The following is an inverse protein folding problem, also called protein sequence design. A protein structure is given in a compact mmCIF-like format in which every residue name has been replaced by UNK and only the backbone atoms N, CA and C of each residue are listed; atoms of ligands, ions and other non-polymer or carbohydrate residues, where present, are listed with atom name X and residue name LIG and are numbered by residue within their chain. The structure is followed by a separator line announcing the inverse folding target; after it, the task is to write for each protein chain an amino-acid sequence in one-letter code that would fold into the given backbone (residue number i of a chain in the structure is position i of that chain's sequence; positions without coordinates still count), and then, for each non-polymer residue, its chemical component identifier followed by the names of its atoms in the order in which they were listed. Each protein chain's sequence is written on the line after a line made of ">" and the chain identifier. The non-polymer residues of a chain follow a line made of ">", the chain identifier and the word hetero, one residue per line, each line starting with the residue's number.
data_IF_428311835372
#
_entry.id   IF_428311835372
#
_cell.length_a   1.000
_cell.length_b   1.000
_cell.length_c   1.000
_cell.angle_alpha   90.00
_cell.angle_beta   90.00
_cell.angle_gamma   90.00
#
_symmetry.space_group_name_H-M   'P 1'
#
loop_
_entity.id
_entity.type
_entity.pdbx_description
1 polymer ?
#
# COMPACT_ATOMS: atom_id res chain seq x y z
N UNK A 1 2.83 -21.02 19.81
CA UNK A 1 4.15 -21.41 18.99
C UNK A 1 5.68 -21.30 19.65
N UNK A 2 5.50 -22.31 20.82
CA UNK A 2 7.34 -22.20 21.81
C UNK A 2 7.70 -23.51 21.01
N UNK A 3 6.72 -25.18 20.75
CA UNK A 3 7.27 -25.99 20.77
C UNK A 3 6.80 -26.87 19.16
N UNK A 4 6.50 -25.86 17.74
CA UNK A 4 6.36 -26.22 16.50
C UNK A 4 8.09 -25.59 15.58
N UNK A 5 8.61 -26.37 14.48
CA UNK A 5 9.54 -26.01 13.94
C UNK A 5 8.98 -24.66 13.06
N UNK A 6 10.13 -23.78 12.62
CA UNK A 6 9.98 -22.82 11.83
C UNK A 6 9.56 -22.84 10.62
N UNK A 7 8.26 -22.41 9.93
CA UNK A 7 7.85 -22.84 8.48
C UNK A 7 8.62 -22.01 7.02
N UNK A 8 8.97 -22.83 6.62
CA UNK A 8 9.92 -22.65 5.57
C UNK A 8 9.30 -21.98 4.14
N UNK A 9 8.81 -20.96 4.42
CA UNK A 9 7.48 -19.94 3.65
C UNK A 9 8.39 -19.07 2.50
N UNK A 10 9.90 -19.53 1.26
CA UNK A 10 10.57 -18.44 1.04
C UNK A 10 9.92 -18.38 -0.42
N UNK A 11 9.20 -19.35 -0.85
CA UNK A 11 8.48 -18.92 -2.08
C UNK A 11 6.97 -17.96 -1.75
N UNK A 12 6.23 -18.41 -1.08
CA UNK A 12 5.31 -17.51 -0.49
C UNK A 12 5.72 -16.16 -0.58
N UNK A 13 6.64 -15.78 0.74
CA UNK A 13 6.88 -14.24 0.82
C UNK A 13 7.68 -13.73 -0.11
N UNK A 14 8.03 -14.56 -1.40
CA UNK A 14 8.74 -13.74 -3.06
C UNK A 14 7.30 -13.47 -3.55
N UNK A 15 6.21 -14.36 -3.83
CA UNK A 15 5.23 -14.33 -4.55
C UNK A 15 4.61 -13.08 -4.10
N UNK A 16 4.24 -12.39 -2.43
CA UNK A 16 3.84 -12.14 -1.99
C UNK A 16 4.60 -10.49 -2.05
N UNK A 17 5.87 -10.52 -1.93
CA UNK A 17 6.96 -8.95 -2.19
C UNK A 17 6.74 -9.11 -3.22
N UNK A 18 7.01 -9.68 -4.41
CA UNK A 18 6.67 -9.18 -5.75
C UNK A 18 5.02 -8.79 -6.16
N UNK A 19 4.25 -9.35 -5.35
CA UNK A 19 2.61 -8.47 -5.87
C UNK A 19 2.65 -7.26 -4.81
N UNK A 20 3.10 -7.29 -3.67
CA UNK A 20 3.08 -5.61 -2.95
C UNK A 20 4.14 -4.65 -3.74
N UNK A 21 4.91 -5.27 -4.61
CA UNK A 21 6.22 -4.01 -5.36
C UNK A 21 5.20 -3.32 -6.66
N UNK A 22 4.70 -4.48 -7.57
CA UNK A 22 3.45 -4.53 -8.22
C UNK A 22 2.51 -3.49 -8.10
N UNK A 23 1.61 -3.87 -6.84
CA UNK A 23 0.90 -2.61 -6.08
C UNK A 23 1.20 -1.63 -5.46
N UNK A 24 2.01 -1.29 -5.20
CA UNK A 24 2.80 -0.05 -4.79
C UNK A 24 3.79 0.55 -6.20
N UNK A 25 3.83 -0.01 -7.04
CA UNK A 25 4.19 0.60 -8.73
C UNK A 25 2.84 1.12 -9.10
N UNK A 26 1.73 0.89 -9.18
CA UNK A 26 0.44 0.70 -9.96
C UNK A 26 -0.10 1.89 -8.71
N UNK A 27 -0.04 2.27 -7.52
CA UNK A 27 -0.23 3.46 -6.85
C UNK A 27 0.31 4.57 -6.35
N UNK A 28 1.76 4.51 -6.88
CA UNK A 28 2.48 5.30 -7.41
C UNK A 28 2.37 6.17 -8.75
N UNK A 29 1.85 5.76 -9.76
CA UNK A 29 1.38 5.61 -10.88
C UNK A 29 0.13 6.75 -10.93
N UNK A 30 -0.79 5.70 -10.17
CA UNK A 30 -2.48 6.26 -9.81
C UNK A 30 -1.97 7.98 -9.07
N UNK A 31 -1.66 7.87 -8.30
CA UNK A 31 -1.00 9.58 -7.27
C UNK A 31 -0.46 10.41 -8.52
N UNK A 32 0.57 9.91 -9.23
CA UNK A 32 1.12 10.46 -10.43
C UNK A 32 0.43 11.19 -11.43
N UNK A 33 -0.59 10.27 -11.53
CA UNK A 33 -1.76 11.41 -12.57
C UNK A 33 -2.73 12.07 -12.27
N UNK A 34 -3.33 11.52 -10.54
CA UNK A 34 -3.89 12.10 -10.31
C UNK A 34 -4.04 14.23 -9.69
N UNK A 35 -2.14 13.79 -9.37
CA UNK A 35 -1.82 15.04 -9.33
C UNK A 35 -1.16 15.95 -10.02
N UNK A 36 -2.08 15.00 -11.26
CA UNK A 36 -1.41 16.07 -12.85
C UNK A 36 0.55 16.21 -12.61
N UNK A 37 1.09 15.12 -12.24
CA UNK A 37 2.46 15.49 -12.34
C UNK A 37 2.75 16.52 -11.45
N UNK A 38 2.51 16.72 -10.66
CA UNK A 38 2.50 17.56 -9.82
C UNK A 38 2.10 19.10 -9.69
N UNK A 39 1.98 19.24 -10.72
CA UNK A 39 1.18 20.94 -11.22
C UNK A 39 0.10 20.91 -9.73
N UNK A 40 -0.76 20.03 -9.22
CA UNK A 40 -1.75 20.30 -8.34
C UNK A 40 -1.23 20.83 -6.76
N UNK A 41 0.29 20.63 -6.80
CA UNK A 41 0.86 20.66 -5.80
C UNK A 41 1.02 22.45 -5.22
N UNK A 42 1.23 23.10 -6.27
CA UNK A 42 1.37 24.37 -6.49
C UNK A 42 0.18 25.55 -6.27
N UNK A 43 -1.06 24.21 -6.36
CA UNK A 43 -2.53 24.99 -6.06
C UNK A 43 -2.85 25.39 -4.95
N UNK A 44 -3.04 26.17 -4.28
CA UNK A 44 -3.35 26.60 -2.77
C UNK A 44 -4.44 26.98 -2.96
N UNK A 45 -5.46 26.38 -3.67
CA UNK A 45 -7.26 27.19 -3.46
C UNK A 45 -7.32 25.81 -2.95
N UNK A 46 -8.14 26.16 -1.94
CA UNK A 46 -9.00 25.35 -1.38
C UNK A 46 -9.86 24.38 -1.90
N UNK A 47 -10.60 22.82 -2.13
CA UNK A 47 -10.87 21.77 -2.71
C UNK A 47 -12.24 22.35 -1.80
N UNK A 48 -13.22 22.66 -3.07
CA UNK A 48 -14.77 22.68 -3.01
C UNK A 48 -15.20 21.67 -2.64
N UNK A 49 -15.92 21.70 -1.28
CA UNK A 49 -16.47 20.50 -0.24
C UNK A 49 -17.55 19.73 -1.23
N UNK A 50 -18.10 20.67 -2.42
CA UNK A 50 -19.91 19.98 -3.04
C UNK A 50 -19.15 19.20 -4.21
N UNK A 51 -17.59 19.33 -4.81
CA UNK A 51 -17.08 18.97 -6.07
C UNK A 51 -17.21 17.45 -6.05
N UNK A 52 -18.46 17.18 -7.16
CA UNK A 52 -18.50 15.66 -7.62
C UNK A 52 -18.10 15.74 -9.28
N UNK A 53 -17.26 16.57 -9.39
CA UNK A 53 -16.42 15.96 -10.92
C UNK A 53 -16.13 14.68 -10.58
N UNK A 54 -15.63 13.80 -11.70
CA UNK A 54 -15.23 12.38 -12.24
C UNK A 54 -13.93 12.59 -11.71
N UNK A 55 -12.86 13.95 -11.61
CA UNK A 55 -11.59 13.80 -11.23
C UNK A 55 -11.71 13.95 -9.56
N UNK A 56 -11.92 14.51 -8.67
CA UNK A 56 -12.39 14.56 -7.86
C UNK A 56 -13.14 13.30 -6.81
N UNK A 57 -13.78 12.47 -7.69
CA UNK A 57 -13.84 10.89 -7.24
C UNK A 57 -13.00 10.06 -6.94
N UNK A 58 -12.86 10.40 -8.65
CA UNK A 58 -11.35 9.42 -8.65
C UNK A 58 -10.39 9.24 -7.70
N UNK A 59 -9.65 10.82 -7.33
CA UNK A 59 -8.95 10.94 -6.66
C UNK A 59 -9.24 10.18 -4.87
N UNK A 60 -10.64 10.69 -4.48
CA UNK A 60 -11.31 9.74 -3.11
C UNK A 60 -11.13 8.56 -3.35
N UNK A 61 -11.25 7.65 -4.15
CA UNK A 61 -11.53 6.20 -4.73
C UNK A 61 -10.07 5.61 -4.53
N UNK A 62 -9.25 6.46 -5.42
CA UNK A 62 -7.95 6.32 -5.35
C UNK A 62 -7.22 5.96 -4.29
N UNK A 63 -7.42 7.34 -3.18
CA UNK A 63 -7.04 7.36 -1.94
C UNK A 63 -7.71 6.39 -1.17
N UNK A 64 -9.13 6.25 -0.94
CA UNK A 64 -9.26 4.57 -0.33
C UNK A 64 -9.11 3.21 -0.67
N UNK A 65 -8.22 3.19 -1.46
CA UNK A 65 -8.10 1.89 -1.90
C UNK A 65 -6.64 2.00 -1.79
N UNK A 66 -5.80 2.61 -1.51
CA UNK A 66 -4.42 3.19 -1.08
C UNK A 66 -4.57 2.88 0.41
N UNK A 67 -5.44 2.91 1.15
CA UNK A 67 -5.54 3.04 2.55
C UNK A 67 -5.82 1.90 2.53
N UNK A 68 -6.57 0.78 1.90
CA UNK A 68 -7.14 -0.60 2.35
C UNK A 68 -5.63 -1.31 2.33
N UNK A 69 -4.83 -0.91 1.05
CA UNK A 69 -3.74 -1.19 0.40
C UNK A 69 -2.66 -1.72 1.58
N UNK A 70 -3.00 -0.57 2.52
CA UNK A 70 -1.74 -1.06 3.80
C UNK A 70 -1.89 -1.57 4.83
N UNK A 71 -3.15 -2.15 4.99
CA UNK A 71 -3.83 -3.63 5.74
C UNK A 71 -2.53 -5.28 4.99
N UNK A 72 -2.72 -4.77 3.71
CA UNK A 72 -1.76 -5.69 3.14
C UNK A 72 -0.56 -5.58 3.70
N UNK A 73 0.38 -4.54 3.55
CA UNK A 73 1.33 -4.36 4.06
C UNK A 73 2.02 -4.63 5.58
N UNK A 74 0.82 -4.90 6.41
CA UNK A 74 1.12 -5.38 7.84
C UNK A 74 0.92 -7.20 7.73
N UNK A 75 0.84 -7.18 6.61
CA UNK A 75 0.61 -8.71 6.41
C UNK A 75 1.69 -9.60 6.72
N UNK A 76 3.00 -9.04 6.10
CA UNK A 76 4.65 -9.08 6.38
C UNK A 76 4.64 -9.21 7.70
N UNK A 77 4.53 -8.49 8.52
CA UNK A 77 4.66 -8.89 10.14
C UNK A 77 4.17 -10.05 10.52
N UNK A 78 2.92 -10.56 10.14
CA UNK A 78 2.53 -12.14 10.47
C UNK A 78 3.17 -13.29 9.65
N UNK A 79 3.96 -12.85 8.62
CA UNK A 79 4.82 -14.11 7.96
C UNK A 79 6.44 -13.54 8.78
N UNK A 80 6.67 -12.72 9.59
CA UNK A 80 8.18 -12.50 10.15
C UNK A 80 7.91 -13.44 11.54
N UNK A 81 6.80 -13.30 11.80
CA UNK A 81 5.86 -13.40 13.16
C UNK A 81 6.08 -15.24 13.01
N UNK A 82 5.63 -15.86 11.69
CA UNK A 82 5.49 -17.07 11.67
C UNK A 82 6.57 -17.73 11.33
N UNK A 83 7.63 -16.94 10.83
CA UNK A 83 9.30 -17.79 10.92
C UNK A 83 10.24 -17.84 11.88
N UNK A 84 9.34 -16.98 13.03
CA UNK A 84 10.10 -16.79 14.36
C UNK A 84 11.02 -16.18 14.10
N UNK A 85 11.32 -15.73 13.38
CA UNK A 85 12.62 -14.17 13.39
C UNK A 85 12.64 -12.93 13.56
N UNK A 86 12.11 -13.27 15.14
CA UNK A 86 12.08 -11.80 15.86
C UNK A 86 13.33 -11.05 16.41
N UNK A 87 14.64 -11.03 15.53
CA UNK A 87 15.22 -10.17 15.43
C UNK A 87 15.23 -9.31 14.29
N UNK A 88 13.89 -9.38 13.32
CA UNK A 88 14.07 -8.65 12.23
C UNK A 88 12.63 -7.33 12.64
N UNK A 89 11.76 -7.98 13.92
CA UNK A 89 10.73 -7.05 14.47
C UNK A 89 11.75 -5.89 15.51
N UNK A 90 11.89 -4.81 14.40
CA UNK A 90 11.91 -4.04 15.76
C UNK A 90 11.20 -2.52 15.63
#
# INVERSE_FOLDING_TARGET
>A
MKSRPAYTLRHTMLLYNTVLVIFNVYFFIEALVCIRFGLDLFDFEFPNKYDVSTRSLRLIYSGYAYFLSKFLDLFDTVFFVLRKKYSQVS
#
